data_IF_328277284863
#
_entry.id   IF_328277284863
#
_cell.length_a   1.000
_cell.length_b   1.000
_cell.length_c   1.000
_cell.angle_alpha   90.00
_cell.angle_beta   90.00
_cell.angle_gamma   90.00
#
_symmetry.space_group_name_H-M   'P 1'
#
loop_
_entity.id
_entity.type
_entity.pdbx_description
1 polymer ?
#
# COMPACT_ATOMS: atom_id res chain seq x y z
N UNK A 1 -11.40 4.71 8.16
CA UNK A 1 -10.12 4.09 8.43
C UNK A 1 -9.36 5.12 8.98
N UNK A 2 -8.93 6.12 7.81
CA UNK A 2 -8.00 7.37 8.15
C UNK A 2 -8.46 8.42 8.99
N UNK A 3 -9.86 8.14 9.11
CA UNK A 3 -10.44 9.19 10.09
C UNK A 3 -10.29 8.93 11.77
N UNK A 4 -10.05 7.17 12.02
CA UNK A 4 -10.20 6.78 12.97
C UNK A 4 -8.82 6.75 13.75
N UNK A 5 -7.58 7.22 12.63
CA UNK A 5 -6.21 7.69 12.71
C UNK A 5 -5.92 8.86 13.23
N UNK A 6 -7.19 9.82 13.05
CA UNK A 6 -6.43 11.37 13.09
C UNK A 6 -6.72 12.17 12.00
N UNK A 7 -7.19 11.26 10.83
CA UNK A 7 -7.72 11.88 9.56
C UNK A 7 -6.29 12.09 8.48
N UNK A 8 -6.17 13.15 7.65
CA UNK A 8 -5.55 13.07 6.36
C UNK A 8 -4.37 13.62 6.68
N UNK A 9 -4.14 14.64 7.99
CA UNK A 9 -3.56 14.75 8.41
C UNK A 9 -2.14 14.32 8.98
N UNK A 10 -2.41 12.73 9.84
CA UNK A 10 -2.05 11.60 9.41
C UNK A 10 -1.57 10.72 9.29
N UNK A 11 -1.93 11.00 8.40
CA UNK A 11 -2.45 9.20 7.44
C UNK A 11 -2.95 9.69 6.47
N UNK A 12 -1.75 9.46 5.18
CA UNK A 12 -2.17 9.71 3.64
C UNK A 12 -2.60 8.35 3.15
N UNK A 13 -3.71 8.42 2.08
CA UNK A 13 -3.70 7.30 1.42
C UNK A 13 -3.65 7.41 -0.01
N UNK A 14 -3.34 6.15 -0.39
CA UNK A 14 -2.53 6.09 -1.84
C UNK A 14 -3.29 4.48 -2.15
N UNK A 15 -3.81 4.52 -3.14
CA UNK A 15 -4.34 3.48 -4.48
C UNK A 15 -3.04 3.22 -4.84
N UNK A 16 -3.17 1.72 -4.43
CA UNK A 16 -1.86 1.06 -5.29
C UNK A 16 -1.60 0.81 -6.59
N UNK A 17 -2.98 1.41 -7.52
CA UNK A 17 -2.92 1.20 -8.68
C UNK A 17 -2.02 2.66 -9.41
N UNK A 18 -1.49 3.19 -8.33
CA UNK A 18 -1.29 4.77 -8.78
C UNK A 18 0.26 4.92 -8.08
N UNK A 19 0.79 3.81 -7.24
CA UNK A 19 1.46 4.04 -6.05
C UNK A 19 3.10 3.60 -7.06
N UNK A 20 4.14 4.41 -6.87
CA UNK A 20 5.46 3.87 -7.25
C UNK A 20 6.06 3.59 -5.86
N UNK A 21 7.73 2.73 -6.05
CA UNK A 21 8.19 1.86 -5.23
C UNK A 21 8.56 3.23 -4.86
N UNK A 22 9.06 4.37 -5.07
CA UNK A 22 9.32 5.48 -3.92
C UNK A 22 8.05 6.12 -3.38
N UNK A 23 7.18 5.78 -3.23
CA UNK A 23 6.05 6.48 -2.42
C UNK A 23 6.37 5.68 -0.93
N UNK A 24 6.81 4.45 -1.10
CA UNK A 24 7.17 3.44 0.56
C UNK A 24 8.69 4.42 1.16
N UNK A 25 9.40 4.76 0.14
CA UNK A 25 9.86 5.89 1.09
C UNK A 25 9.87 7.49 1.96
N UNK A 26 8.39 7.11 1.51
CA UNK A 26 8.03 8.68 1.82
C UNK A 26 7.61 8.49 3.43
N UNK A 27 7.83 7.30 3.89
CA UNK A 27 7.02 6.71 5.21
C UNK A 27 7.82 5.97 6.25
N UNK A 28 8.11 6.54 7.31
CA UNK A 28 8.33 5.60 8.94
C UNK A 28 7.30 4.86 8.83
N UNK A 29 6.31 4.86 8.76
CA UNK A 29 5.30 3.53 8.85
C UNK A 29 4.17 3.51 8.19
N UNK A 30 3.69 2.44 7.59
CA UNK A 30 2.95 2.07 6.27
C UNK A 30 1.84 0.98 7.03
N UNK A 31 1.13 1.15 6.53
CA UNK A 31 -0.35 0.21 6.66
C UNK A 31 -0.80 -0.58 4.78
N UNK A 32 -0.52 -1.44 4.75
CA UNK A 32 -1.13 -2.22 3.60
C UNK A 32 -2.66 -2.66 3.68
N UNK A 33 -3.63 -2.18 2.99
CA UNK A 33 -4.49 -2.89 2.71
C UNK A 33 -4.55 -3.91 1.33
N UNK A 34 -4.43 -4.81 1.24
CA UNK A 34 -4.78 -5.53 0.85
C UNK A 34 -6.31 -6.62 0.33
N UNK A 35 -6.86 -6.71 -0.04
CA UNK A 35 -7.80 -7.75 0.09
C UNK A 35 -7.88 -8.70 -1.47
N UNK A 36 -8.38 -10.13 -0.16
CA UNK A 36 -8.24 -11.26 -1.48
C UNK A 36 -9.15 -11.32 -2.40
N UNK A 37 -9.00 -11.80 -3.35
CA UNK A 37 -9.88 -11.74 -4.40
C UNK A 37 -10.09 -13.48 -5.11
N UNK A 38 -10.90 -13.40 -5.86
CA UNK A 38 -11.11 -15.24 -6.19
C UNK A 38 -11.26 -15.99 -5.34
N UNK A 39 -10.32 -16.85 -5.15
CA UNK A 39 -10.32 -18.24 -4.31
C UNK A 39 -9.02 -17.74 -3.84
N UNK A 40 -8.78 -16.78 -2.68
CA UNK A 40 -7.67 -16.48 -1.88
C UNK A 40 -6.34 -15.69 -3.24
N UNK A 41 -6.66 -14.96 -3.70
CA UNK A 41 -5.65 -14.42 -5.10
C UNK A 41 -6.04 -13.03 -4.17
N UNK A 42 -4.77 -12.28 -4.66
CA UNK A 42 -4.33 -10.96 -4.77
C UNK A 42 -5.64 -10.05 -5.67
N UNK A 43 -5.86 -9.28 -4.44
CA UNK A 43 -6.62 -8.21 -5.82
C UNK A 43 -5.54 -7.33 -6.74
N UNK A 44 -6.19 -7.11 -8.11
CA UNK A 44 -5.68 -7.07 -9.83
C UNK A 44 -4.31 -6.35 -9.12
N UNK A 45 -4.57 -4.88 -8.86
CA UNK A 45 -3.57 -4.40 -9.05
C UNK A 45 -2.26 -3.87 -8.05
N UNK A 46 -2.63 -4.63 -6.61
CA UNK A 46 -2.06 -5.49 -5.95
C UNK A 46 -0.62 -6.87 -6.30
N UNK A 47 -1.48 -8.12 -7.06
CA UNK A 47 -0.94 -8.41 -7.84
C UNK A 47 0.26 -7.76 -9.20
N UNK A 48 -0.31 -7.03 -9.71
CA UNK A 48 0.33 -6.35 -10.65
C UNK A 48 1.61 -5.80 -9.61
N UNK A 49 1.02 -4.97 -8.62
CA UNK A 49 2.91 -4.25 -8.01
C UNK A 49 3.67 -5.21 -6.99
N UNK A 50 2.96 -6.54 -6.70
CA UNK A 50 3.27 -7.61 -6.36
C UNK A 50 5.09 -7.78 -5.83
N UNK A 51 5.83 -7.48 -7.19
CA UNK A 51 7.16 -8.09 -7.73
C UNK A 51 7.75 -6.68 -7.49
N UNK A 52 7.13 -5.55 -7.41
CA UNK A 52 7.74 -4.43 -7.30
C UNK A 52 8.61 -4.18 -5.73
N UNK A 53 8.13 -4.80 -5.10
CA UNK A 53 7.87 -4.64 -3.41
C UNK A 53 9.03 -5.21 -3.08
N UNK A 54 9.92 -5.82 -3.37
CA UNK A 54 11.11 -6.58 -3.99
C UNK A 54 12.57 -5.58 -3.87
N UNK A 55 12.14 -4.54 -4.28
CA UNK A 55 13.08 -3.73 -5.10
C UNK A 55 12.76 -2.14 -3.63
N UNK A 56 12.14 -2.52 -2.56
CA UNK A 56 11.68 -1.47 -1.72
C UNK A 56 12.89 -2.42 -0.27
N UNK A 57 12.81 -1.06 0.29
CA UNK A 57 13.88 -1.15 1.63
C UNK A 57 12.87 -0.61 2.46
N UNK A 58 12.55 -1.65 3.44
CA UNK A 58 11.78 -1.47 4.33
C UNK A 58 12.72 -1.49 5.98
N UNK A 59 13.87 -1.44 5.74
CA UNK A 59 14.67 -1.49 6.72
C UNK A 59 14.68 -0.32 7.53
#
# INVERSE_FOLDING_TARGET
>A
MQQEFGGDSVVELIDISKAEPSDFERFEYIIVGCPTWNVGELQSDWETFYDELDNIDFT
#
